data_IF_994416232173
#
_entry.id   IF_994416232173
#
_cell.length_a   1.000
_cell.length_b   1.000
_cell.length_c   1.000
_cell.angle_alpha   90.00
_cell.angle_beta   90.00
_cell.angle_gamma   90.00
#
_symmetry.space_group_name_H-M   'P 1'
#
loop_
_entity.id
_entity.type
_entity.pdbx_description
1 polymer ?
#
# COMPACT_ATOMS: atom_id res chain seq x y z
N UNK A 1 -32.49 34.23 -12.72
CA UNK A 1 -33.10 33.22 -10.84
C UNK A 1 -32.76 31.83 -11.76
N UNK A 2 -31.67 31.60 -11.09
CA UNK A 2 -31.23 29.96 -10.72
C UNK A 2 -30.38 29.80 -9.95
N UNK A 3 -30.75 30.23 -8.47
CA UNK A 3 -29.53 29.73 -7.50
C UNK A 3 -29.37 27.99 -7.46
N UNK A 4 -28.57 27.99 -8.27
CA UNK A 4 -28.20 26.41 -8.01
C UNK A 4 -27.47 26.59 -6.60
N UNK A 5 -28.39 26.72 -5.69
CA UNK A 5 -27.60 26.84 -4.19
C UNK A 5 -27.05 25.02 -4.12
N UNK A 6 -25.62 24.89 -4.61
CA UNK A 6 -25.48 24.10 -3.75
C UNK A 6 -25.58 23.85 -2.51
N UNK A 7 -25.61 23.04 -1.93
CA UNK A 7 -25.94 22.68 -0.65
C UNK A 7 -24.46 22.21 -0.47
N UNK A 8 -23.65 22.86 0.22
CA UNK A 8 -22.04 22.46 0.28
C UNK A 8 -22.78 21.69 1.60
N UNK A 9 -22.78 20.42 1.72
CA UNK A 9 -23.03 19.22 2.62
C UNK A 9 -22.08 19.93 3.70
N UNK A 10 -22.67 20.17 4.43
CA UNK A 10 -21.83 20.94 5.93
C UNK A 10 -21.29 19.35 6.31
N UNK A 11 -20.75 18.44 5.78
CA UNK A 11 -20.00 17.53 6.28
C UNK A 11 -18.96 17.90 7.47
N UNK A 12 -19.07 17.28 8.85
CA UNK A 12 -18.65 17.85 9.99
C UNK A 12 -17.42 17.75 9.65
N UNK A 13 -16.18 18.82 10.20
CA UNK A 13 -14.73 18.54 9.88
C UNK A 13 -13.98 17.43 11.18
N UNK A 14 -14.92 17.78 12.51
CA UNK A 14 -14.84 16.63 13.03
C UNK A 14 -14.83 14.91 12.68
N UNK A 15 -15.90 14.89 11.93
CA UNK A 15 -16.11 13.27 11.59
C UNK A 15 -15.12 13.16 10.13
N UNK A 16 -14.95 14.21 9.33
CA UNK A 16 -13.75 13.87 8.77
C UNK A 16 -11.93 13.62 9.54
N UNK A 17 -11.92 14.52 10.52
CA UNK A 17 -10.39 14.27 10.74
C UNK A 17 -10.43 12.80 11.61
N UNK A 18 -11.59 12.46 12.38
CA UNK A 18 -11.79 11.10 12.79
C UNK A 18 -11.74 10.04 11.80
N UNK A 19 -12.10 10.08 10.87
CA UNK A 19 -12.17 9.12 9.89
C UNK A 19 -10.76 9.05 8.81
N UNK A 20 -10.36 10.12 8.90
CA UNK A 20 -8.98 10.25 8.22
C UNK A 20 -8.01 9.60 9.02
N UNK A 21 -7.78 9.72 10.56
CA UNK A 21 -6.71 8.86 11.17
C UNK A 21 -7.59 7.70 11.49
N UNK A 22 -8.57 6.89 11.47
CA UNK A 22 -9.06 5.65 12.27
C UNK A 22 -9.43 4.96 10.62
N UNK A 23 -9.86 5.54 9.64
CA UNK A 23 -9.73 4.58 8.28
C UNK A 23 -8.14 4.51 8.00
N UNK A 24 -7.50 5.50 8.16
CA UNK A 24 -6.28 5.28 7.30
C UNK A 24 -5.08 3.94 8.16
N UNK A 25 -5.16 3.96 9.83
CA UNK A 25 -4.91 3.19 10.31
C UNK A 25 -5.48 1.97 10.08
N UNK A 26 -6.80 1.83 10.20
CA UNK A 26 -7.62 0.40 10.00
C UNK A 26 -7.47 -0.25 8.45
N UNK A 27 -6.98 0.54 7.46
CA UNK A 27 -6.26 0.07 6.15
C UNK A 27 -5.24 -0.23 5.84
N UNK A 28 -3.96 0.26 7.19
CA UNK A 28 -3.18 -0.07 7.22
C UNK A 28 -2.91 -1.50 7.17
N UNK A 29 -3.97 -1.82 8.28
CA UNK A 29 -3.61 -3.57 8.88
C UNK A 29 -4.73 -4.47 7.76
N UNK A 30 -5.42 -4.00 7.00
CA UNK A 30 -6.02 -4.78 5.85
C UNK A 30 -4.82 -4.42 4.75
N UNK A 31 -3.74 -3.49 4.34
CA UNK A 31 -2.91 -3.70 3.58
C UNK A 31 -1.86 -4.79 4.01
N UNK A 32 -1.93 -5.00 4.97
CA UNK A 32 -0.80 -5.82 5.41
C UNK A 32 -1.70 -7.48 5.23
N UNK A 33 -2.80 -7.94 5.31
CA UNK A 33 -3.38 -8.72 5.26
C UNK A 33 -3.55 -8.96 3.86
N UNK A 34 -3.90 -7.71 3.19
CA UNK A 34 -3.90 -8.17 1.58
C UNK A 34 -2.52 -8.87 1.11
N UNK A 35 -1.45 -8.52 1.58
CA UNK A 35 0.10 -8.77 1.48
C UNK A 35 0.29 -10.27 1.29
N UNK A 36 -0.33 -10.63 3.08
CA UNK A 36 -0.30 -12.08 3.47
C UNK A 36 -1.17 -13.08 2.42
N UNK A 37 -2.21 -12.31 2.23
CA UNK A 37 -3.27 -12.83 1.53
C UNK A 37 -2.28 -13.21 0.04
N UNK A 38 -1.64 -12.26 -0.71
CA UNK A 38 -0.88 -12.76 -1.64
C UNK A 38 -0.50 -13.55 -1.95
N UNK A 39 0.49 -14.16 -1.04
CA UNK A 39 1.61 -15.20 -1.08
C UNK A 39 0.69 -16.38 -0.70
N UNK A 40 -0.45 -16.56 -0.01
CA UNK A 40 -1.36 -17.54 0.06
C UNK A 40 -2.06 -18.02 -0.73
N UNK A 41 -2.66 -17.10 -2.10
CA UNK A 41 -3.08 -17.90 -2.82
C UNK A 41 -2.31 -18.40 -4.04
N UNK A 42 -1.09 -17.99 -4.12
CA UNK A 42 -0.02 -18.39 -4.88
C UNK A 42 0.73 -20.29 -3.71
N UNK A 43 0.37 -19.78 -3.06
CA UNK A 43 0.74 -21.30 -2.16
C UNK A 43 -0.21 -22.23 -2.56
N UNK A 44 -1.49 -21.98 -1.81
CA UNK A 44 -2.65 -23.10 -1.89
C UNK A 44 -2.97 -23.39 -3.89
N UNK A 45 -2.27 -22.46 -4.83
CA UNK A 45 -2.28 -23.12 -6.09
C UNK A 45 -1.49 -23.63 -6.67
N UNK A 46 -0.25 -23.84 -6.21
CA UNK A 46 0.73 -24.71 -6.28
C UNK A 46 0.66 -26.00 -5.20
N UNK A 47 -0.65 -26.14 -4.32
CA UNK A 47 -1.12 -27.44 -3.63
C UNK A 47 0.16 -27.33 -2.32
N UNK A 48 0.02 -26.27 -1.90
CA UNK A 48 0.99 -26.02 -0.72
C UNK A 48 -0.50 -25.84 0.36
N UNK A 49 -0.01 -25.44 1.67
CA UNK A 49 -0.69 -25.93 2.59
C UNK A 49 -0.31 -24.33 3.59
N UNK A 50 -1.25 -23.46 4.47
CA UNK A 50 -0.82 -22.52 4.78
C UNK A 50 -1.18 -23.30 6.01
N UNK A 51 -0.10 -22.47 6.71
CA UNK A 51 0.25 -23.42 8.48
C UNK A 51 -0.19 -22.55 9.77
N UNK A 52 0.07 -20.97 9.28
CA UNK A 52 -0.29 -19.64 10.18
C UNK A 52 0.02 -18.37 9.22
N UNK A 53 -0.44 -17.56 9.51
CA UNK A 53 -0.45 -16.26 9.03
C UNK A 53 -0.55 -15.24 10.29
N UNK A 54 0.27 -14.77 10.52
CA UNK A 54 0.99 -13.12 11.40
C UNK A 54 0.49 -12.09 10.75
N UNK A 55 -0.06 -10.82 11.03
CA UNK A 55 -0.87 -9.42 10.81
C UNK A 55 -0.11 -8.65 11.94
N UNK A 56 1.00 -8.14 11.53
CA UNK A 56 1.64 -6.99 12.37
C UNK A 56 0.89 -5.54 12.06
N UNK A 57 0.18 -5.31 13.40
CA UNK A 57 0.24 -4.08 13.25
C UNK A 57 1.00 -2.59 12.92
N UNK A 58 2.52 -3.08 13.50
CA UNK A 58 3.58 -2.01 13.35
C UNK A 58 3.98 -1.98 12.48
N UNK A 59 4.01 -2.85 11.01
CA UNK A 59 4.97 -2.32 9.67
C UNK A 59 5.04 -1.00 9.77
N UNK A 60 6.00 -0.73 8.62
CA UNK A 60 7.49 -1.38 8.51
C UNK A 60 8.53 -1.47 9.53
N UNK A 61 7.86 -1.44 11.02
CA UNK A 61 8.98 -1.72 11.85
C UNK A 61 9.14 -3.03 12.47
N UNK A 62 7.55 -3.52 12.35
CA UNK A 62 7.38 -5.27 12.30
C UNK A 62 6.74 -6.09 11.31
N UNK A 63 7.49 -6.42 10.58
CA UNK A 63 6.52 -7.39 8.88
C UNK A 63 5.98 -8.41 9.64
N UNK A 64 4.77 -8.41 8.74
CA UNK A 64 3.72 -9.48 8.90
C UNK A 64 4.24 -10.74 8.21
N UNK A 65 3.93 -11.75 8.29
CA UNK A 65 4.57 -12.86 7.55
C UNK A 65 3.39 -14.51 7.70
N UNK A 66 3.20 -15.41 6.45
CA UNK A 66 2.26 -16.59 6.43
C UNK A 66 3.75 -17.42 6.47
N UNK A 67 3.74 -18.38 7.07
CA UNK A 67 3.88 -20.00 6.95
C UNK A 67 3.41 -20.92 6.23
N UNK A 68 4.54 -21.53 5.59
CA UNK A 68 3.51 -22.29 4.22
C UNK A 68 4.32 -23.81 4.45
N UNK A 69 3.55 -24.77 3.79
CA UNK A 69 4.40 -26.05 3.65
C UNK A 69 3.84 -26.76 2.54
N UNK A 70 5.20 -27.53 1.85
CA UNK A 70 4.17 -28.12 0.59
C UNK A 70 4.60 -30.06 0.74
N UNK A 71 3.73 -30.63 0.18
CA UNK A 71 3.65 -31.71 0.02
C UNK A 71 4.73 -32.60 -0.53
N UNK A 72 5.21 -31.99 -1.69
CA UNK A 72 6.61 -32.19 -2.28
C UNK A 72 7.64 -30.76 -2.63
N UNK A 73 8.99 -31.42 -3.24
CA UNK A 73 9.64 -30.12 -3.44
C UNK A 73 9.01 -29.04 -4.85
N UNK A 74 8.98 -27.58 -4.36
CA UNK A 74 8.77 -27.16 -5.90
C UNK A 74 9.59 -26.63 -6.37
N UNK A 75 9.40 -26.00 -8.11
CA UNK A 75 10.29 -25.15 -8.26
C UNK A 75 10.66 -23.70 -7.87
N UNK A 76 12.10 -23.65 -8.70
CA UNK A 76 12.31 -21.87 -8.22
C UNK A 76 11.48 -20.95 -8.71
N UNK A 77 10.68 -21.35 -10.25
CA UNK A 77 9.64 -20.44 -10.50
C UNK A 77 8.54 -20.22 -9.44
N UNK A 78 7.54 -21.31 -8.64
CA UNK A 78 6.99 -21.57 -8.03
C UNK A 78 6.96 -20.58 -6.99
N UNK A 79 8.69 -20.57 -6.10
CA UNK A 79 8.84 -20.01 -5.38
C UNK A 79 8.78 -18.70 -5.60
N UNK A 80 9.51 -18.38 -6.52
CA UNK A 80 9.40 -16.98 -6.97
C UNK A 80 8.41 -16.06 -7.17
N UNK A 81 7.18 -16.86 -7.81
CA UNK A 81 5.87 -16.35 -7.71
C UNK A 81 4.91 -16.19 -6.32
N UNK A 82 5.36 -17.19 -5.74
CA UNK A 82 4.43 -17.37 -3.98
C UNK A 82 5.48 -15.77 -3.29
N UNK A 83 6.54 -15.68 -3.25
CA UNK A 83 7.43 -14.44 -2.77
C UNK A 83 7.09 -13.10 -3.42
N UNK A 84 6.59 -13.33 -4.56
CA UNK A 84 6.66 -12.19 -5.05
C UNK A 84 5.02 -11.79 -5.17
N UNK A 85 4.41 -12.63 -4.68
CA UNK A 85 2.55 -12.66 -4.79
C UNK A 85 1.98 -10.99 -3.69
N UNK A 86 2.70 -11.22 -2.93
CA UNK A 86 2.31 -10.31 -2.06
C UNK A 86 2.57 -8.94 -2.47
N UNK A 87 3.70 -8.40 -2.95
CA UNK A 87 4.27 -7.36 -3.87
C UNK A 87 3.07 -7.32 -4.96
N UNK A 88 3.06 -8.15 -5.88
CA UNK A 88 2.81 -7.88 -6.99
C UNK A 88 0.79 -7.76 -6.37
N UNK A 89 0.20 -8.44 -6.00
CA UNK A 89 -1.44 -8.21 -5.49
C UNK A 89 -1.64 -6.51 -4.49
N UNK A 90 -0.42 -6.66 -3.79
CA UNK A 90 -0.79 -5.08 -3.41
C UNK A 90 -0.73 -3.95 -4.15
N UNK A 91 0.42 -4.00 -5.21
CA UNK A 91 0.33 -3.38 -6.57
C UNK A 91 -0.65 -3.01 -7.46
N UNK A 92 -1.76 -4.36 -7.86
CA UNK A 92 -2.42 -4.58 -8.24
C UNK A 92 -3.63 -3.88 -7.80
N UNK A 93 -4.08 -4.03 -6.60
CA UNK A 93 -5.39 -3.57 -5.68
C UNK A 93 -5.15 -2.14 -5.95
N UNK A 94 -3.81 -1.70 -5.30
CA UNK A 94 -3.39 -0.05 -5.28
C UNK A 94 -3.79 0.18 -6.59
N UNK A 95 -3.21 0.53 -7.64
CA UNK A 95 -3.70 1.00 -8.97
C UNK A 95 -4.70 0.67 -9.90
N UNK A 96 -5.53 -0.63 -9.67
CA UNK A 96 -7.05 -0.77 -9.55
C UNK A 96 -8.00 0.18 -8.91
N UNK A 97 -8.20 0.29 -7.42
CA UNK A 97 -8.51 1.17 -6.84
C UNK A 97 -8.09 2.50 -7.50
N UNK A 98 -6.89 3.36 -7.41
CA UNK A 98 -6.59 4.54 -8.14
C UNK A 98 -7.43 4.71 -9.48
N UNK A 99 -7.17 3.93 -10.38
CA UNK A 99 -7.88 3.97 -11.63
C UNK A 99 -9.68 4.42 -11.15
N UNK A 100 -10.02 2.93 -10.36
CA UNK A 100 -11.63 3.22 -10.10
C UNK A 100 -11.96 4.91 -9.61
N UNK A 101 -11.39 5.36 -9.19
CA UNK A 101 -11.48 7.05 -7.72
C UNK A 101 -11.30 7.70 -8.64
N UNK A 102 -9.87 7.36 -9.40
CA UNK A 102 -10.13 8.15 -10.88
C UNK A 102 -11.26 8.90 -11.54
N UNK A 103 -12.16 7.54 -11.89
CA UNK A 103 -13.13 7.49 -13.30
C UNK A 103 -14.25 7.44 -12.66
N UNK A 104 -14.59 7.40 -11.34
CA UNK A 104 -15.75 7.82 -10.43
C UNK A 104 -15.51 8.66 -9.43
N UNK A 105 -17.03 9.51 -9.46
CA UNK A 105 -17.02 10.16 -7.85
C UNK A 105 -17.76 9.48 -7.34
N UNK A 106 -17.38 9.64 -5.75
CA UNK A 106 -18.34 8.86 -4.72
C UNK A 106 -17.75 9.83 -3.38
N UNK A 107 -19.30 8.92 -2.45
CA UNK A 107 -19.24 9.85 -1.29
C UNK A 107 -17.84 10.09 -1.02
N UNK A 108 -17.47 10.91 0.05
CA UNK A 108 -16.07 11.49 0.50
C UNK A 108 -15.74 10.13 1.54
N UNK A 109 -16.54 9.55 2.29
CA UNK A 109 -16.05 8.77 3.23
C UNK A 109 -15.09 7.36 2.57
N UNK A 110 -16.02 6.62 1.06
CA UNK A 110 -15.94 5.96 1.19
C UNK A 110 -14.71 6.40 -0.19
N UNK A 111 -14.89 7.18 -0.84
CA UNK A 111 -13.47 7.73 -1.42
C UNK A 111 -11.97 7.97 -0.66
N UNK A 112 -11.86 8.58 0.70
CA UNK A 112 -11.25 8.25 1.45
C UNK A 112 -10.73 6.67 1.83
N UNK A 113 -11.24 6.34 2.23
CA UNK A 113 -11.11 4.64 2.49
C UNK A 113 -10.82 4.33 1.66
N UNK A 114 -11.13 3.97 0.42
CA UNK A 114 -10.31 3.66 -1.14
C UNK A 114 -9.12 4.09 -1.11
N UNK A 115 -8.66 5.44 -0.76
CA UNK A 115 -7.66 6.09 -1.29
C UNK A 115 -6.40 5.77 -0.08
N UNK A 116 -6.94 5.67 0.70
CA UNK A 116 -6.22 4.85 2.29
C UNK A 116 -5.62 3.50 1.65
N UNK A 117 -6.51 2.63 1.62
CA UNK A 117 -6.54 1.20 1.42
C UNK A 117 -5.00 1.46 0.09
N UNK A 118 -5.31 2.11 -0.77
CA UNK A 118 -4.59 2.36 -2.04
C UNK A 118 -3.42 2.44 -2.01
N UNK A 119 -3.33 3.88 -0.56
CA UNK A 119 -2.41 4.27 0.03
C UNK A 119 -1.10 3.47 0.37
N UNK A 120 -1.75 2.41 1.36
CA UNK A 120 -1.02 1.46 1.97
C UNK A 120 -0.72 0.31 1.07
N UNK A 121 -1.29 -0.01 0.56
CA UNK A 121 -1.41 -1.67 -0.55
C UNK A 121 -0.14 -0.74 -1.49
N UNK A 122 0.04 0.17 -2.39
CA UNK A 122 0.81 1.28 -2.78
C UNK A 122 2.79 1.28 -1.86
N UNK A 123 2.33 1.46 -0.86
CA UNK A 123 3.44 1.57 0.07
C UNK A 123 4.15 0.35 0.60
N UNK A 124 2.96 -0.95 0.78
CA UNK A 124 3.73 -2.05 1.58
C UNK A 124 4.34 -2.80 -0.56
N UNK A 125 3.79 -2.74 -1.32
CA UNK A 125 4.27 -3.25 -2.40
C UNK A 125 5.45 -2.37 -3.07
N UNK A 126 5.68 -0.87 -3.20
CA UNK A 126 6.71 -0.33 -3.57
C UNK A 126 7.49 -0.36 -2.50
N UNK A 127 7.26 -0.48 -0.83
CA UNK A 127 8.24 0.20 0.32
C UNK A 127 9.17 -1.63 0.44
N UNK A 128 8.42 -2.71 0.23
CA UNK A 128 9.36 -3.70 0.14
C UNK A 128 10.19 -3.78 -0.97
N UNK A 129 9.86 -3.12 -2.61
CA UNK A 129 10.87 -3.20 -2.95
C UNK A 129 12.20 -2.36 -3.26
N UNK A 130 11.80 -0.82 -2.57
CA UNK A 130 12.71 0.39 -2.38
C UNK A 130 14.13 -0.10 -1.44
N UNK A 131 13.13 -0.67 -0.11
CA UNK A 131 13.99 -1.03 1.11
C UNK A 131 14.95 -1.87 0.97
N UNK A 132 13.99 -2.93 0.41
CA UNK A 132 15.04 -4.44 0.10
C UNK A 132 15.57 -4.22 -1.28
N UNK A 133 15.94 -3.05 -2.10
CA UNK A 133 16.61 -2.51 -3.19
C UNK A 133 17.90 -2.00 -2.08
N UNK A 134 17.73 -1.20 -0.89
CA UNK A 134 18.77 -1.06 -0.25
C UNK A 134 19.23 -1.65 0.54
N UNK A 135 18.83 -2.62 1.06
CA UNK A 135 19.02 -3.75 2.25
C UNK A 135 18.30 -4.97 1.79
N UNK A 136 18.31 -5.58 1.14
CA UNK A 136 17.52 -6.95 1.08
C UNK A 136 16.93 -7.19 2.34
N UNK A 137 15.80 -8.02 2.42
CA UNK A 137 15.07 -8.18 3.59
C UNK A 137 13.09 -9.29 2.68
N UNK A 138 13.07 -10.06 3.67
CA UNK A 138 12.00 -10.51 3.43
C UNK A 138 12.14 -11.51 2.25
N UNK A 139 10.46 -10.93 1.01
CA UNK A 139 10.38 -11.36 -0.12
C UNK A 139 11.60 -10.70 -0.87
N UNK A 140 11.95 -10.01 -0.79
CA UNK A 140 12.93 -9.23 -1.79
C UNK A 140 14.00 -10.26 -1.68
N UNK A 141 14.87 -10.77 -0.63
CA UNK A 141 16.00 -11.26 -0.08
C UNK A 141 15.86 -12.57 -0.27
N UNK A 142 14.82 -13.17 -0.85
CA UNK A 142 14.46 -14.74 -1.03
C UNK A 142 14.70 -14.01 -2.65
N UNK A 143 13.57 -13.70 -3.59
CA UNK A 143 13.64 -13.32 -4.81
C UNK A 143 14.56 -12.97 -5.65
N UNK A 144 15.95 -12.16 -4.57
CA UNK A 144 17.41 -12.10 -5.25
C UNK A 144 18.01 -13.53 -5.12
N UNK A 145 17.96 -14.04 -3.80
CA UNK A 145 19.08 -15.34 -3.70
C UNK A 145 18.62 -16.37 -5.03
N UNK A 146 17.30 -16.96 -5.14
CA UNK A 146 17.00 -17.45 -6.01
C UNK A 146 17.10 -16.86 -7.73
N UNK A 147 17.65 -15.45 -7.91
CA UNK A 147 18.29 -15.12 -8.75
C UNK A 147 17.16 -14.51 -9.90
N UNK A 148 16.12 -14.08 -9.52
CA UNK A 148 14.62 -13.17 -10.36
C UNK A 148 15.15 -11.43 -9.68
N UNK A 149 15.61 -11.41 -9.16
CA UNK A 149 15.49 -9.81 -8.85
C UNK A 149 17.19 -9.43 -8.32
N UNK A 150 17.27 -8.54 -8.29
CA UNK A 150 18.71 -8.34 -8.11
C UNK A 150 18.41 -6.72 -7.68
N UNK A 151 19.21 -6.08 -6.08
CA UNK A 151 19.35 -4.94 -5.73
C UNK A 151 18.62 -3.97 -6.08
N UNK A 152 19.33 -3.39 -7.78
CA UNK A 152 19.67 -2.47 -8.48
C UNK A 152 17.85 -1.99 -9.13
N UNK A 153 17.68 -3.41 -9.50
CA UNK A 153 16.31 -3.94 -10.43
C UNK A 153 15.38 -3.57 -9.59
N UNK A 154 15.37 -4.17 -7.99
CA UNK A 154 14.08 -3.92 -7.16
C UNK A 154 14.06 -2.37 -7.17
N UNK A 155 15.15 -1.83 -6.61
CA UNK A 155 15.20 -0.42 -6.20
C UNK A 155 14.49 0.68 -7.20
N UNK A 156 15.14 0.27 -8.19
CA UNK A 156 14.65 0.83 -9.72
C UNK A 156 13.09 0.82 -9.91
N UNK A 157 12.56 -0.51 -10.03
CA UNK A 157 11.56 -1.04 -10.09
C UNK A 157 10.18 -0.24 -8.78
N UNK A 158 10.85 -0.36 -7.35
CA UNK A 158 10.08 0.20 -6.65
C UNK A 158 9.92 1.80 -6.81
N UNK A 159 11.06 2.97 -7.15
CA UNK A 159 10.75 4.13 -7.37
C UNK A 159 9.92 4.19 -8.36
N UNK A 160 10.00 3.48 -9.35
CA UNK A 160 9.19 3.51 -10.62
C UNK A 160 7.40 4.19 -10.56
N UNK A 161 7.37 2.84 -9.90
CA UNK A 161 5.84 2.53 -9.14
C UNK A 161 5.58 3.66 -8.33
N UNK A 162 6.64 3.31 -7.43
CA UNK A 162 6.01 4.91 -6.46
C UNK A 162 5.79 6.03 -6.91
N UNK A 163 6.59 6.95 -7.93
CA UNK A 163 6.15 8.14 -8.59
C UNK A 163 4.76 8.14 -9.16
N UNK A 164 4.77 6.82 -9.63
CA UNK A 164 3.42 7.03 -10.73
C UNK A 164 2.68 7.00 -9.65
N UNK A 165 2.39 5.54 -8.62
CA UNK A 165 1.08 5.89 -7.77
C UNK A 165 1.29 7.15 -7.03
N UNK A 166 2.14 8.01 -6.15
CA UNK A 166 2.05 8.47 -5.57
C UNK A 166 1.45 9.83 -6.62
N UNK A 167 1.99 9.99 -7.89
CA UNK A 167 1.26 11.46 -9.05
C UNK A 167 -0.29 11.11 -8.77
N UNK A 168 -0.80 10.15 -8.93
CA UNK A 168 -2.49 9.62 -9.28
C UNK A 168 -2.72 9.85 -7.66
N UNK A 169 -1.90 9.34 -6.62
CA UNK A 169 -2.70 9.28 -4.84
C UNK A 169 -3.30 10.80 -4.85
N UNK A 170 -1.97 11.43 -4.99
CA UNK A 170 -2.10 13.05 -4.91
C UNK A 170 -3.04 13.35 -5.11
N UNK A 171 -3.20 13.42 -6.61
CA UNK A 171 -4.76 14.20 -7.14
C UNK A 171 -5.50 13.77 -6.49
N UNK A 172 -5.92 12.50 -5.71
CA UNK A 172 -7.13 11.59 -5.19
C UNK A 172 -7.07 12.12 -3.79
N UNK A 173 -6.72 12.38 -3.18
CA UNK A 173 -6.19 12.73 -2.04
C UNK A 173 -6.23 14.72 -2.06
N UNK A 174 -6.30 15.12 -2.90
CA UNK A 174 -6.55 16.52 -3.36
C UNK A 174 -7.98 16.62 -3.44
N UNK A 175 -8.75 15.63 -4.03
CA UNK A 175 -10.20 15.96 -3.94
C UNK A 175 -10.95 15.73 -3.15
N UNK A 176 -10.38 14.93 -2.00
CA UNK A 176 -10.95 14.61 -0.95
C UNK A 176 -10.95 15.64 -0.13
N UNK A 177 -9.60 16.72 0.26
CA UNK A 177 -9.37 17.73 1.03
C UNK A 177 -10.00 18.64 0.74
N UNK A 178 -10.19 18.91 -0.59
CA UNK A 178 -10.99 20.06 -1.34
C UNK A 178 -12.10 19.88 -1.04
N UNK A 179 -12.92 18.98 -0.93
CA UNK A 179 -14.21 19.52 -0.15
C UNK A 179 -14.44 19.78 1.15
N UNK A 180 -13.34 19.89 1.94
CA UNK A 180 -13.30 20.46 3.31
C UNK A 180 -11.68 21.61 3.57
N UNK A 181 -11.25 21.55 2.62
CA UNK A 181 -10.30 22.66 2.76
C UNK A 181 -10.46 23.37 1.60
N UNK A 182 -9.65 24.74 1.83
CA UNK A 182 -9.35 25.98 0.32
C UNK A 182 -8.10 25.01 -0.43
N UNK A 183 -8.12 24.97 -1.27
CA UNK A 183 -6.95 24.58 -2.05
C UNK A 183 -5.48 24.94 -2.19
N UNK A 184 -5.58 26.00 -1.40
CA UNK A 184 -4.15 26.37 -0.72
C UNK A 184 -3.63 25.72 0.25
N UNK A 185 -4.52 25.28 1.14
CA UNK A 185 -4.63 24.12 2.33
C UNK A 185 -4.65 22.67 2.36
N UNK A 186 -5.13 22.25 1.07
CA UNK A 186 -5.56 20.87 0.35
C UNK A 186 -3.93 20.48 0.19
N UNK A 187 -2.97 21.66 -0.68
CA UNK A 187 -2.47 21.74 -1.20
C UNK A 187 -1.06 21.01 -0.01
N UNK A 188 -1.39 22.01 0.63
CA UNK A 188 -0.16 22.00 2.23
C UNK A 188 -0.48 20.55 2.47
N UNK A 189 -1.52 19.92 2.84
CA UNK A 189 -1.92 18.97 3.32
C UNK A 189 -1.51 17.46 2.45
N UNK A 190 -1.40 17.43 1.49
CA UNK A 190 -0.99 16.67 0.68
C UNK A 190 0.68 16.43 0.94
N UNK A 191 1.40 17.17 0.74
CA UNK A 191 2.52 17.43 1.55
C UNK A 191 3.18 16.78 2.66
N UNK A 192 2.38 17.56 3.74
CA UNK A 192 2.36 16.68 4.97
C UNK A 192 1.71 15.42 5.24
N UNK A 193 1.21 14.74 4.66
CA UNK A 193 0.41 13.46 4.19
C UNK A 193 1.70 12.52 3.40
N UNK A 194 2.49 13.17 2.48
CA UNK A 194 3.78 12.36 2.10
C UNK A 194 5.02 12.47 2.71
N UNK A 195 4.89 13.42 3.66
CA UNK A 195 6.21 13.22 4.61
C UNK A 195 6.05 12.09 5.50
N UNK A 196 5.13 11.23 6.05
CA UNK A 196 5.34 10.31 6.54
C UNK A 196 5.83 8.89 5.91
N UNK A 197 5.92 8.66 4.74
CA UNK A 197 7.10 7.86 3.98
C UNK A 197 8.27 8.47 4.44
N UNK A 198 8.72 9.02 4.36
CA UNK A 198 10.59 9.17 4.13
C UNK A 198 10.54 9.13 6.01
N UNK A 199 9.67 9.40 6.91
CA UNK A 199 9.40 9.41 8.05
C UNK A 199 9.25 7.75 8.70
N UNK A 200 8.95 6.75 8.48
CA UNK A 200 8.45 5.57 7.97
C UNK A 200 10.04 4.86 7.22
N UNK A 201 10.35 5.22 6.74
CA UNK A 201 11.62 5.05 5.58
C UNK A 201 13.00 5.24 6.99
N UNK A 202 13.18 6.61 7.37
CA UNK A 202 14.12 6.54 7.97
C UNK A 202 13.98 5.79 9.11
N UNK A 203 12.84 5.78 10.14
CA UNK A 203 12.58 4.94 11.21
C UNK A 203 13.01 3.40 11.07
N UNK A 204 12.62 2.93 9.86
CA UNK A 204 13.18 1.46 9.45
C UNK A 204 14.19 1.19 9.23
N UNK A 205 15.37 2.03 8.60
CA UNK A 205 16.36 2.16 8.36
C UNK A 205 17.43 2.62 9.79
N UNK A 206 16.96 2.70 10.73
CA UNK A 206 17.60 3.34 11.97
C UNK A 206 17.10 1.90 12.78
N UNK A 207 16.54 1.28 12.64
CA UNK A 207 16.16 -0.37 12.95
C UNK A 207 17.09 -1.49 12.71
N UNK A 208 18.24 -1.07 11.56
CA UNK A 208 18.63 -1.93 10.26
C UNK A 208 20.00 -1.74 10.79
N UNK A 209 20.52 -0.29 10.93
CA UNK A 209 21.90 0.27 11.78
C UNK A 209 22.34 -0.66 12.91
#
# INVERSE_FOLDING_TARGET
>A
MNQLNSEIEKHPLKMFLASLVVVGFLTKIISEFIHEIGHGIFVLLFRGEILEIYISPFWPLQHSWIKWSFPRQIGREELAVIYAGGILFCLIISFLIQVLLSLRETFWFYKLSLAWLSFWTLLNGTGYLILGGIKPFGDIEQLINIGYLTQPSSFVLGLSLFIIGCYTLSKIFFGVFLKFFSAKTSRILIVIFWMQVPLYSLLYLLTIL
#
